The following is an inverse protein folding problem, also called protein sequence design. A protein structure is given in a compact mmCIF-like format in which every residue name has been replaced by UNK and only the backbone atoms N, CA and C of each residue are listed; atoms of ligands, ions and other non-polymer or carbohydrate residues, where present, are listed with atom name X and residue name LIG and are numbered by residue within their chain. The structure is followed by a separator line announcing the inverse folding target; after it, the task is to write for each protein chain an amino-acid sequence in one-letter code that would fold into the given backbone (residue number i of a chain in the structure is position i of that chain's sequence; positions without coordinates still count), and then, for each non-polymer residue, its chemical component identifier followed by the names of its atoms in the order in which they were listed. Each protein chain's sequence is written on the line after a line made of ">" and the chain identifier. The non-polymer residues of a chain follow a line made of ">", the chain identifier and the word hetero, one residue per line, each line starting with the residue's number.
data_IF_876275678409
#
_entry.id   IF_876275678409
#
_cell.length_a   1.000
_cell.length_b   1.000
_cell.length_c   1.000
_cell.angle_alpha   90.00
_cell.angle_beta   90.00
_cell.angle_gamma   90.00
#
_symmetry.space_group_name_H-M   'P 1'
#
loop_
_entity.id
_entity.type
_entity.pdbx_description
1 polymer ?
#
# COMPACT_ATOMS: atom_id res chain seq x y z
N UNK A 1 -18.72 -0.05 12.25
CA UNK A 1 -18.02 0.87 12.94
C UNK A 1 -17.22 1.20 12.80
N UNK A 2 -17.48 2.78 12.13
CA UNK A 2 -16.19 3.98 11.08
C UNK A 2 -14.79 3.49 11.75
N UNK A 3 -14.42 3.66 12.45
CA UNK A 3 -12.82 3.25 13.01
C UNK A 3 -12.22 4.47 13.16
N UNK A 4 -11.17 4.52 12.82
CA UNK A 4 -10.32 6.32 12.82
C UNK A 4 -10.66 6.60 11.67
N UNK A 5 -11.61 6.07 10.86
CA UNK A 5 -11.27 6.78 9.30
C UNK A 5 -12.15 8.36 9.59
N UNK A 6 -12.65 8.61 10.43
CA UNK A 6 -13.32 10.09 10.52
C UNK A 6 -12.19 11.32 10.78
N UNK A 7 -11.07 10.72 11.21
CA UNK A 7 -10.01 11.75 11.37
C UNK A 7 -9.09 11.73 10.08
N UNK A 8 -9.65 11.50 9.10
CA UNK A 8 -8.55 11.43 7.85
C UNK A 8 -9.82 12.52 7.01
N UNK A 9 -9.09 13.75 6.50
CA UNK A 9 -9.63 14.81 5.34
C UNK A 9 -9.12 14.42 4.50
N UNK A 10 -9.31 15.67 3.17
CA UNK A 10 -9.37 15.55 1.46
C UNK A 10 -7.29 14.98 1.30
N UNK A 11 -6.66 15.78 2.55
CA UNK A 11 -5.56 15.27 2.29
C UNK A 11 -4.87 14.56 3.35
N UNK A 12 -5.63 13.39 3.19
CA UNK A 12 -4.98 12.24 4.05
C UNK A 12 -4.03 12.22 4.58
N UNK A 13 -2.81 11.75 3.74
CA UNK A 13 -1.08 11.70 3.67
C UNK A 13 -0.84 12.95 4.51
N UNK A 14 -1.35 13.98 4.87
CA UNK A 14 -0.95 14.99 5.80
C UNK A 14 -1.21 14.90 7.23
N UNK A 15 -2.25 14.17 7.17
CA UNK A 15 -3.28 13.96 8.20
C UNK A 15 -2.35 12.31 9.33
N UNK A 16 -1.68 11.60 8.54
CA UNK A 16 -0.90 10.52 8.73
C UNK A 16 0.12 11.01 9.18
N UNK A 17 0.79 12.40 8.55
CA UNK A 17 2.32 12.57 8.85
C UNK A 17 1.85 13.18 10.25
N UNK A 18 0.71 14.16 10.82
CA UNK A 18 0.66 14.69 11.75
C UNK A 18 0.51 13.52 13.02
N UNK A 19 0.02 12.92 12.69
CA UNK A 19 -0.35 11.46 13.57
C UNK A 19 0.81 10.60 13.66
N UNK A 20 1.95 10.98 13.51
CA UNK A 20 2.95 10.40 13.41
C UNK A 20 3.73 11.10 14.33
N UNK A 21 3.54 12.16 14.45
CA UNK A 21 4.03 13.64 15.85
C UNK A 21 3.82 12.73 17.40
N UNK A 22 2.34 12.54 17.45
CA UNK A 22 1.91 11.96 18.69
C UNK A 22 1.62 10.32 19.17
N UNK A 23 1.85 9.44 17.58
CA UNK A 23 2.13 8.47 17.92
C UNK A 23 3.47 7.42 17.42
N UNK A 24 4.24 7.93 16.97
CA UNK A 24 5.92 7.59 16.51
C UNK A 24 5.57 7.37 15.02
N UNK A 25 6.57 6.90 14.48
CA UNK A 25 6.73 6.65 12.88
C UNK A 25 5.84 5.41 12.26
N UNK A 26 5.65 4.80 13.66
CA UNK A 26 4.82 3.23 13.10
C UNK A 26 4.14 3.41 13.92
N UNK A 27 2.75 3.32 13.37
CA UNK A 27 1.50 3.19 14.25
C UNK A 27 0.20 2.32 13.31
N UNK A 28 -0.93 1.99 13.94
CA UNK A 28 -1.86 1.30 13.52
C UNK A 28 -3.69 1.45 14.15
N UNK A 29 -4.00 2.07 12.85
CA UNK A 29 -5.42 2.01 13.02
C UNK A 29 -6.16 1.42 12.29
N UNK A 30 -7.94 1.03 12.62
CA UNK A 30 -9.07 0.72 11.97
C UNK A 30 -9.47 1.99 10.83
N UNK A 31 -9.14 1.61 9.79
CA UNK A 31 -10.22 2.27 8.68
C UNK A 31 -11.29 1.23 8.31
N UNK A 32 -12.44 2.07 8.78
CA UNK A 32 -13.76 0.86 8.86
C UNK A 32 -13.55 -0.25 9.66
N UNK A 33 -13.43 -1.56 8.97
CA UNK A 33 -13.36 -3.02 9.38
C UNK A 33 -12.15 -3.38 9.15
N UNK A 34 -11.17 -2.38 8.52
CA UNK A 34 -9.65 -3.00 8.07
C UNK A 34 -8.69 -2.58 9.30
N UNK A 35 -7.87 -3.09 9.68
CA UNK A 35 -6.92 -2.50 10.44
C UNK A 35 -5.89 -2.88 9.35
N UNK A 36 -5.46 -1.25 9.72
CA UNK A 36 -4.35 -0.65 8.96
C UNK A 36 -2.90 -0.06 9.51
N UNK A 37 -1.44 -0.44 9.34
CA UNK A 37 -0.75 -0.12 9.59
C UNK A 37 0.15 1.29 8.99
N UNK A 38 0.17 2.16 9.50
CA UNK A 38 0.61 3.45 9.01
C UNK A 38 2.34 3.63 9.27
N UNK A 39 3.24 3.68 8.41
CA UNK A 39 4.59 3.91 8.34
C UNK A 39 5.21 5.29 7.76
N UNK A 40 6.39 6.00 8.06
CA UNK A 40 6.58 7.24 8.33
C UNK A 40 7.88 7.44 8.30
N UNK A 41 8.40 8.42 7.93
CA UNK A 41 9.46 8.34 7.65
C UNK A 41 10.89 7.44 7.64
N UNK A 42 11.80 7.29 8.04
CA UNK A 42 12.83 6.16 7.86
C UNK A 42 12.32 4.39 8.04
N UNK A 43 11.16 4.63 8.93
CA UNK A 43 10.36 3.40 9.04
C UNK A 43 10.22 2.79 7.53
N UNK A 44 9.58 3.75 6.60
CA UNK A 44 9.02 3.23 5.28
C UNK A 44 10.51 3.18 4.25
N UNK A 45 11.63 3.44 4.53
CA UNK A 45 12.85 3.12 3.84
C UNK A 45 13.51 1.34 4.25
N UNK A 46 13.12 1.12 5.46
CA UNK A 46 13.83 0.10 6.30
C UNK A 46 12.62 -1.10 5.41
N UNK A 47 11.29 -0.71 5.64
CA UNK A 47 10.16 -2.08 4.93
C UNK A 47 10.39 -2.06 3.46
N UNK A 48 10.81 -1.20 2.93
CA UNK A 48 11.18 -0.97 1.38
C UNK A 48 12.51 -1.49 1.01
N UNK A 49 13.48 -1.80 1.86
CA UNK A 49 14.70 -1.77 1.06
C UNK A 49 15.52 -2.82 2.17
N UNK A 50 15.34 -3.88 1.77
CA UNK A 50 15.88 -5.07 2.10
C UNK A 50 15.18 -6.59 1.81
N UNK A 51 15.39 -7.67 2.50
CA UNK A 51 15.08 -8.19 3.14
C UNK A 51 13.21 -8.67 3.34
N UNK A 52 12.51 -7.40 3.62
CA UNK A 52 11.30 -7.29 3.70
C UNK A 52 10.34 -7.26 2.84
N UNK A 53 11.27 -6.29 1.71
CA UNK A 53 10.41 -5.65 0.80
C UNK A 53 9.70 -6.34 0.07
N UNK A 54 9.94 -8.13 0.00
CA UNK A 54 9.21 -8.69 -0.74
C UNK A 54 7.75 -9.66 0.53
N UNK A 55 7.64 -9.43 1.51
CA UNK A 55 6.69 -9.32 2.49
C UNK A 55 6.36 -8.75 3.01
N UNK A 56 6.45 -6.90 1.83
CA UNK A 56 5.14 -5.58 1.79
C UNK A 56 4.92 -5.51 0.72
N UNK A 57 5.43 -6.94 -0.15
CA UNK A 57 5.02 -6.48 -1.99
C UNK A 57 3.37 -6.78 -2.21
N UNK A 58 2.22 -7.24 -1.59
CA UNK A 58 1.15 -7.52 -1.24
C UNK A 58 0.64 -5.74 -1.79
N UNK A 59 -0.90 -6.24 -2.76
CA UNK A 59 -2.02 -5.47 -2.45
C UNK A 59 -3.14 -5.33 -2.02
N UNK A 60 -3.94 -5.10 -1.14
CA UNK A 60 -4.81 -4.92 -0.98
C UNK A 60 -5.57 -4.73 -1.89
N UNK A 61 -7.10 -6.13 -1.40
CA UNK A 61 -8.29 -6.02 -2.52
C UNK A 61 -9.44 -5.00 -1.99
N UNK A 62 -9.51 -3.82 -3.44
CA UNK A 62 -9.98 -2.43 -2.75
C UNK A 62 -11.06 -2.70 -3.97
N UNK A 63 -11.96 -2.63 -3.81
CA UNK A 63 -13.39 -1.95 -4.76
C UNK A 63 -13.48 -1.77 -6.28
N UNK A 64 -12.64 -0.56 -5.58
CA UNK A 64 -12.17 0.33 -6.62
C UNK A 64 -10.93 0.01 -7.96
N UNK A 65 -10.22 -0.77 -7.08
CA UNK A 65 -8.84 -1.60 -8.03
C UNK A 65 -9.14 -2.62 -8.44
N UNK A 66 -9.95 -2.98 -8.35
CA UNK A 66 -10.96 -4.75 -9.17
C UNK A 66 -11.53 -3.96 -10.11
N UNK A 67 -12.02 -2.89 -9.96
CA UNK A 67 -13.19 -2.29 -11.14
C UNK A 67 -12.00 -2.16 -12.29
N UNK A 68 -11.05 -1.73 -11.94
CA UNK A 68 -9.72 -1.22 -13.40
C UNK A 68 -9.76 -2.17 -14.21
N UNK A 69 -9.33 -1.66 -15.38
CA UNK A 69 -9.12 -2.74 -16.71
C UNK A 69 -8.16 -3.94 -16.47
N UNK A 70 -8.89 -5.22 -16.78
CA UNK A 70 -8.86 -6.51 -16.23
C UNK A 70 -9.06 -7.19 -14.93
N UNK A 71 -10.31 -6.16 -14.37
CA UNK A 71 -10.54 -6.64 -13.17
C UNK A 71 -9.18 -7.10 -11.81
N UNK A 72 -9.16 -5.74 -11.97
CA UNK A 72 -7.39 -5.20 -11.34
C UNK A 72 -6.22 -6.11 -11.35
N UNK A 73 -5.89 -7.20 -12.65
CA UNK A 73 -5.12 -7.79 -12.73
C UNK A 73 -4.18 -7.12 -13.57
N UNK A 74 -3.74 -6.13 -12.97
CA UNK A 74 -2.88 -5.09 -14.05
C UNK A 74 -1.66 -5.12 -13.74
N UNK A 75 -0.14 -4.52 -13.53
CA UNK A 75 0.96 -4.81 -13.26
C UNK A 75 0.87 -3.75 -11.83
N UNK A 76 0.17 -2.45 -11.68
CA UNK A 76 -0.09 -1.48 -10.56
C UNK A 76 -0.73 -2.26 -9.16
N UNK A 77 -1.97 -3.05 -9.85
CA UNK A 77 -2.89 -3.95 -8.59
C UNK A 77 -3.12 -4.99 -8.61
N UNK A 78 -2.55 -5.94 -9.76
CA UNK A 78 -2.33 -7.35 -9.06
C UNK A 78 -1.46 -7.51 -7.96
N UNK A 79 -1.88 -9.13 -7.16
CA UNK A 79 -1.49 -9.30 -6.52
C UNK A 79 0.50 -9.94 -6.51
N UNK A 80 1.21 -9.46 -5.60
CA UNK A 80 2.50 -10.48 -5.68
C UNK A 80 2.60 -11.72 -6.23
N UNK A 81 2.81 -11.91 -7.67
CA UNK A 81 2.64 -13.88 -7.72
C UNK A 81 3.99 -13.56 -8.66
N UNK A 82 3.94 -15.18 -8.74
CA UNK A 82 4.98 -15.56 -10.55
C UNK A 82 4.41 -14.72 -11.72
N UNK A 83 3.15 -14.76 -11.57
CA UNK A 83 1.77 -14.39 -12.91
C UNK A 83 2.72 -12.41 -13.01
N UNK A 84 2.61 -12.24 -11.79
CA UNK A 84 2.60 -10.14 -11.94
C UNK A 84 4.46 -10.23 -12.66
N UNK A 85 5.14 -10.83 -11.55
CA UNK A 85 6.88 -11.02 -11.60
C UNK A 85 7.14 -11.24 -13.40
N UNK A 86 6.28 -12.41 -13.69
CA UNK A 86 6.65 -12.61 -15.46
C UNK A 86 6.37 -11.16 -16.13
N UNK A 87 5.39 -10.88 -15.95
CA UNK A 87 4.69 -9.41 -16.74
C UNK A 87 5.31 -8.01 -16.23
N UNK A 88 6.08 -8.24 -15.11
CA UNK A 88 6.98 -7.11 -14.80
C UNK A 88 7.93 -7.11 -15.61
N UNK A 89 8.96 -8.42 -15.51
CA UNK A 89 10.09 -8.49 -16.26
C UNK A 89 10.16 -8.33 -18.18
N UNK A 90 8.64 -8.92 -18.90
CA UNK A 90 8.82 -8.95 -20.01
C UNK A 90 8.49 -7.58 -20.45
N UNK A 91 7.56 -6.64 -19.78
CA UNK A 91 7.33 -5.07 -19.75
C UNK A 91 9.06 -4.09 -19.98
N UNK A 92 9.77 -5.00 -18.36
CA UNK A 92 10.83 -4.16 -18.50
C UNK A 92 12.00 -4.77 -19.95
N UNK A 93 11.71 -5.72 -20.54
CA UNK A 93 12.54 -6.11 -21.61
C UNK A 93 12.49 -5.62 -23.10
N UNK A 94 11.00 -5.07 -22.93
CA UNK A 94 11.12 -4.35 -24.46
C UNK A 94 11.24 -2.94 -24.57
N UNK A 95 11.75 -2.90 -25.39
CA UNK A 95 12.68 -1.46 -26.18
C UNK A 95 11.18 -0.68 -25.87
N UNK A 96 11.43 0.60 -25.46
CA UNK A 96 10.72 1.66 -25.37
C UNK A 96 10.87 2.23 -27.00
#
# INVERSE_FOLDING_TARGET
>A
VPGAAFRLGPKSHLDFLEMSRNYGQVFSMYLGSRLVVVLNGMALQEALTGKLSRVFAGRPKLYTMERCRNGGDGLINAPYCRKWKVRHTLLESCPR
#
